data_IF_485858964853
#
_entry.id   IF_485858964853
#
_cell.length_a   1.000
_cell.length_b   1.000
_cell.length_c   1.000
_cell.angle_alpha   90.00
_cell.angle_beta   90.00
_cell.angle_gamma   90.00
#
_symmetry.space_group_name_H-M   'P 1'
#
loop_
_entity.id
_entity.type
_entity.pdbx_description
1 polymer ?
#
# COMPACT_ATOMS: atom_id res chain seq x y z
N UNK A 1 5.45 -4.43 -17.58
CA UNK A 1 7.01 -4.14 -16.97
C UNK A 1 7.13 -5.06 -16.11
N UNK A 2 7.98 -6.66 -16.21
CA UNK A 2 8.19 -7.36 -15.83
C UNK A 2 8.72 -7.66 -15.11
N UNK A 3 10.05 -6.39 -14.47
CA UNK A 3 11.34 -6.57 -13.94
C UNK A 3 11.14 -4.98 -12.20
N UNK A 4 10.34 -4.91 -12.12
CA UNK A 4 9.82 -4.68 -10.71
C UNK A 4 10.09 -5.59 -9.53
N UNK A 5 11.20 -5.51 -9.37
CA UNK A 5 12.00 -6.46 -8.28
C UNK A 5 13.05 -5.27 -7.64
N UNK A 6 12.33 -4.88 -6.54
CA UNK A 6 13.13 -4.16 -5.10
C UNK A 6 12.04 -3.09 -4.61
N UNK A 7 12.51 -2.51 -3.63
CA UNK A 7 12.02 -1.48 -3.00
C UNK A 7 12.17 0.05 -3.15
N UNK A 8 11.26 0.91 -3.16
CA UNK A 8 10.98 2.33 -3.90
C UNK A 8 10.80 2.96 -1.91
N UNK A 9 11.74 3.92 -1.83
CA UNK A 9 11.20 4.70 -0.94
C UNK A 9 11.43 6.13 -0.91
N UNK A 10 10.50 7.19 -0.10
CA UNK A 10 10.59 8.75 -0.91
C UNK A 10 10.66 9.25 0.70
N UNK A 11 11.86 9.80 1.04
CA UNK A 11 12.22 10.36 2.00
C UNK A 11 12.51 11.73 1.94
N UNK A 12 11.62 12.74 2.65
CA UNK A 12 11.99 13.95 3.10
C UNK A 12 13.01 13.99 4.64
N UNK A 13 14.37 14.25 4.40
CA UNK A 13 15.34 14.70 5.30
C UNK A 13 15.15 15.42 6.53
N UNK A 14 14.48 16.47 5.90
CA UNK A 14 13.91 17.42 7.23
C UNK A 14 12.47 16.86 8.13
N UNK A 15 11.77 15.68 7.87
CA UNK A 15 10.52 16.17 7.74
C UNK A 15 10.08 15.19 9.08
N UNK A 16 9.47 16.10 10.50
CA UNK A 16 9.54 15.12 11.88
C UNK A 16 8.66 13.87 11.40
N UNK A 17 9.24 12.19 11.44
CA UNK A 17 8.39 11.48 11.26
C UNK A 17 8.18 10.79 12.69
N UNK A 18 6.68 10.50 13.08
CA UNK A 18 6.41 10.34 13.80
C UNK A 18 7.31 9.01 14.53
N UNK A 19 7.71 8.61 15.91
CA UNK A 19 8.67 7.56 16.53
C UNK A 19 7.70 6.37 15.86
N UNK A 20 8.64 5.29 15.60
CA UNK A 20 7.82 3.83 15.32
C UNK A 20 7.06 3.76 13.50
N UNK A 21 7.61 4.75 12.96
CA UNK A 21 6.91 4.76 11.67
C UNK A 21 8.01 4.13 10.73
N UNK A 22 7.76 3.85 9.31
CA UNK A 22 8.39 2.92 8.52
C UNK A 22 9.65 4.01 7.84
N UNK A 23 9.91 5.60 8.83
CA UNK A 23 10.66 6.18 8.08
C UNK A 23 11.21 6.67 6.77
N UNK A 24 9.88 6.44 6.26
CA UNK A 24 9.21 6.71 4.71
C UNK A 24 7.72 7.96 4.77
N UNK A 25 8.02 8.32 4.09
CA UNK A 25 6.52 8.99 3.82
C UNK A 25 5.92 7.37 2.89
N UNK A 26 6.50 7.04 1.62
CA UNK A 26 6.24 6.26 1.04
C UNK A 26 7.09 5.12 1.10
N UNK A 27 6.58 3.90 1.23
CA UNK A 27 7.66 2.76 0.76
C UNK A 27 6.89 1.60 -0.02
N UNK A 28 7.31 0.89 -1.08
CA UNK A 28 7.19 0.16 -1.79
C UNK A 28 7.88 -1.03 -1.69
N UNK A 29 7.68 -2.59 -1.52
CA UNK A 29 8.32 -3.34 -1.70
C UNK A 29 7.48 -4.35 -2.69
N UNK A 30 8.56 -4.57 -3.56
CA UNK A 30 7.73 -5.66 -4.71
C UNK A 30 8.92 -6.66 -4.61
N UNK A 31 8.63 -8.15 -4.44
CA UNK A 31 9.26 -9.20 -4.95
C UNK A 31 8.87 -9.37 -6.39
N UNK A 32 7.51 -9.57 -6.76
CA UNK A 32 7.51 -9.65 -8.48
C UNK A 32 5.35 -8.81 -8.32
N UNK A 33 4.77 -9.30 -9.55
CA UNK A 33 3.74 -8.53 -9.70
C UNK A 33 2.36 -9.25 -8.78
N UNK A 34 2.83 -10.25 -7.96
CA UNK A 34 1.93 -11.41 -7.08
C UNK A 34 1.96 -10.99 -5.91
N UNK A 35 3.19 -10.49 -5.69
CA UNK A 35 3.75 -9.87 -4.51
C UNK A 35 4.49 -8.68 -4.04
N UNK A 36 3.89 -7.74 -3.33
CA UNK A 36 4.38 -6.44 -3.23
C UNK A 36 3.37 -6.24 -1.49
N UNK A 37 3.80 -5.06 -1.27
CA UNK A 37 3.66 -4.56 -0.30
C UNK A 37 3.81 -2.79 -0.75
N UNK A 38 2.70 -1.94 -0.09
CA UNK A 38 2.90 -0.49 -0.41
C UNK A 38 2.48 0.21 0.99
N UNK A 39 2.99 1.42 1.26
CA UNK A 39 3.12 2.14 2.67
C UNK A 39 2.80 2.88 2.43
N UNK A 40 1.69 4.00 2.91
CA UNK A 40 1.48 5.47 3.10
C UNK A 40 1.63 5.79 4.66
N UNK A 41 2.83 6.98 4.90
CA UNK A 41 2.55 7.18 6.27
C UNK A 41 1.26 7.90 6.58
N UNK A 42 0.86 8.42 5.62
CA UNK A 42 -0.86 9.28 5.43
C UNK A 42 -1.75 8.81 4.67
N UNK A 43 -3.23 8.67 4.81
CA UNK A 43 -4.24 8.14 3.96
C UNK A 43 -5.19 9.15 3.39
N UNK A 44 -4.45 10.60 3.31
CA UNK A 44 -5.75 11.61 2.47
C UNK A 44 -6.18 10.99 1.27
N UNK A 45 -6.86 11.78 0.62
CA UNK A 45 -7.21 11.39 -0.74
C UNK A 45 -6.21 11.35 -1.61
N UNK A 46 -4.99 12.14 -1.44
CA UNK A 46 -4.09 12.25 -3.09
C UNK A 46 -3.14 10.70 -2.53
N UNK A 47 -3.09 10.15 -1.32
CA UNK A 47 -2.19 8.87 -0.87
C UNK A 47 -3.06 7.62 -1.08
N UNK A 48 -4.63 7.61 -1.22
CA UNK A 48 -5.48 6.68 -1.43
C UNK A 48 -5.03 6.98 -3.12
N UNK A 49 -5.58 7.61 -3.92
CA UNK A 49 -5.29 7.39 -5.30
C UNK A 49 -4.15 7.11 -6.14
N UNK A 50 -3.02 7.95 -4.84
CA UNK A 50 -1.79 7.01 -5.41
C UNK A 50 -1.35 5.34 -5.43
N UNK A 51 -2.17 5.33 -4.13
CA UNK A 51 -1.80 3.17 -3.89
C UNK A 51 -2.57 2.84 -5.15
N UNK A 52 -3.83 3.17 -5.30
CA UNK A 52 -4.45 2.75 -7.03
C UNK A 52 -3.68 2.62 -7.98
N UNK A 53 -3.35 3.84 -8.06
CA UNK A 53 -2.26 3.92 -9.47
C UNK A 53 -0.55 2.95 -8.75
N UNK A 54 0.01 2.95 -7.97
CA UNK A 54 0.78 1.90 -7.48
C UNK A 54 -0.15 0.35 -7.59
N UNK A 55 -1.24 0.04 -7.23
CA UNK A 55 -1.58 -1.44 -7.55
C UNK A 55 -1.58 -1.61 -9.04
N UNK A 56 -2.10 -0.57 -9.54
CA UNK A 56 -2.29 -1.20 -11.15
C UNK A 56 -1.12 -0.78 -12.08
N UNK A 57 0.12 0.05 -11.12
CA UNK A 57 1.38 -0.08 -12.12
C UNK A 57 2.44 -1.31 -11.61
N UNK A 58 2.12 -2.23 -10.92
CA UNK A 58 2.79 -3.32 -9.90
C UNK A 58 2.29 -4.48 -10.65
N UNK A 59 0.83 -4.44 -10.48
CA UNK A 59 -0.47 -5.59 -11.38
C UNK A 59 -1.50 -5.00 -11.82
N UNK A 60 -1.21 -4.67 -13.47
CA UNK A 60 -2.50 -4.21 -14.03
C UNK A 60 -3.84 -4.92 -14.49
N UNK A 61 -3.53 -6.69 -14.06
CA UNK A 61 -4.90 -7.32 -13.82
C UNK A 61 -5.34 -7.22 -12.68
N UNK A 62 -4.91 -6.59 -11.34
CA UNK A 62 -5.63 -6.13 -10.31
C UNK A 62 -5.88 -5.49 -10.15
N UNK A 63 -7.24 -4.88 -9.69
CA UNK A 63 -8.07 -3.29 -9.45
C UNK A 63 -8.43 -3.79 -7.94
N UNK A 64 -8.20 -2.79 -7.03
CA UNK A 64 -8.19 -2.54 -5.94
C UNK A 64 -9.32 -1.28 -5.31
N UNK A 65 -9.89 -0.80 -6.02
CA UNK A 65 -10.34 0.84 -5.87
C UNK A 65 -11.64 0.41 -4.92
N UNK A 66 -12.00 -0.30 -4.85
CA UNK A 66 -13.51 -0.54 -4.02
C UNK A 66 -12.76 -1.44 -2.32
N UNK A 67 -11.50 -2.04 -2.53
CA UNK A 67 -11.01 -2.68 -1.56
C UNK A 67 -10.28 -1.61 -1.00
N UNK A 68 -10.14 -1.11 -1.39
CA UNK A 68 -8.91 0.42 -0.76
C UNK A 68 -10.01 1.32 -0.09
N UNK A 69 -11.19 1.79 -1.24
CA UNK A 69 -11.94 2.69 -0.14
C UNK A 69 -13.12 2.34 0.79
N UNK A 70 -13.21 1.03 0.81
CA UNK A 70 -14.07 0.00 2.10
C UNK A 70 -13.42 -0.07 3.27
N UNK A 71 -11.79 0.04 2.95
CA UNK A 71 -10.63 0.21 4.28
C UNK A 71 -10.43 1.31 4.90
N UNK A 72 -10.25 2.55 4.01
CA UNK A 72 -10.58 4.08 4.29
C UNK A 72 -11.48 4.29 4.96
N UNK A 73 -12.88 3.99 4.45
CA UNK A 73 -14.06 4.66 5.24
C UNK A 73 -14.54 3.83 6.56
N UNK A 74 -14.21 2.49 6.33
CA UNK A 74 -14.62 1.57 8.09
C UNK A 74 -13.46 1.94 8.91
N UNK A 75 -12.03 2.42 8.50
CA UNK A 75 -11.35 2.81 9.42
C UNK A 75 -10.53 1.50 10.35
N UNK A 76 -10.22 0.58 9.44
CA UNK A 76 -9.97 -0.72 10.13
C UNK A 76 -9.09 -1.85 8.90
N UNK A 77 -8.91 -2.54 9.60
CA UNK A 77 -7.97 -3.81 8.91
C UNK A 77 -9.07 -4.39 7.93
N UNK A 78 -8.83 -4.71 6.65
CA UNK A 78 -9.62 -5.67 6.27
C UNK A 78 -9.11 -6.56 5.42
N UNK A 79 -8.90 -8.16 5.30
CA UNK A 79 -8.69 -8.80 4.49
C UNK A 79 -9.87 -9.40 3.45
N UNK A 80 -9.27 -9.60 2.02
CA UNK A 80 -9.74 -9.56 0.76
C UNK A 80 -9.15 -10.94 0.23
N UNK A 81 -9.59 -11.47 -0.20
CA UNK A 81 -9.63 -12.66 -1.49
C UNK A 81 -10.14 -12.58 -2.65
N UNK A 82 -8.93 -12.08 -3.95
CA UNK A 82 -9.12 -11.77 -5.04
C UNK A 82 -8.68 -12.59 -6.22
N UNK A 83 -9.11 -13.90 -7.39
CA UNK A 83 -8.54 -14.67 -7.79
C UNK A 83 -7.38 -15.35 -7.04
N UNK A 84 -6.63 -15.48 -7.50
CA UNK A 84 -5.27 -16.20 -6.79
C UNK A 84 -4.79 -15.04 -5.88
N UNK A 85 -4.90 -14.42 -5.13
CA UNK A 85 -4.47 -13.26 -4.37
C UNK A 85 -5.11 -13.30 -3.14
N UNK A 86 -4.77 -13.28 -2.24
CA UNK A 86 -4.71 -12.55 -0.85
C UNK A 86 -4.20 -10.82 -0.64
N UNK A 87 -5.34 -10.37 -0.15
CA UNK A 87 -5.10 -8.70 -0.52
C UNK A 87 -5.71 -8.52 1.42
N UNK A 88 -4.59 -7.44 1.51
CA UNK A 88 -4.54 -7.06 3.32
C UNK A 88 -4.65 -5.35 2.99
N UNK A 89 -5.77 -4.68 3.09
CA UNK A 89 -5.43 -3.43 3.21
C UNK A 89 -5.90 -2.88 5.05
N UNK A 90 -5.21 -1.94 5.36
CA UNK A 90 -5.51 -1.38 6.39
C UNK A 90 -4.32 -0.55 6.97
N UNK A 91 -5.01 -0.01 8.66
CA UNK A 91 -4.42 1.24 8.84
C UNK A 91 -3.56 0.76 9.89
N UNK A 92 -2.51 1.76 9.68
CA UNK A 92 -1.40 0.89 11.13
C UNK A 92 -1.54 1.89 12.08
N UNK A 93 -0.55 1.16 13.39
CA UNK A 93 -0.23 1.93 14.69
C UNK A 93 -0.12 3.23 14.58
N UNK A 94 0.65 3.90 14.03
CA UNK A 94 1.05 5.10 13.83
C UNK A 94 0.00 5.77 13.11
N UNK A 95 -0.98 6.77 13.98
CA UNK A 95 -1.94 7.59 13.53
C UNK A 95 -1.94 7.97 11.66
N UNK A 96 -2.88 7.41 11.15
CA UNK A 96 -3.22 7.97 9.51
C UNK A 96 -2.17 7.43 8.43
N UNK A 97 -1.43 5.95 8.80
CA UNK A 97 -0.51 5.25 8.13
C UNK A 97 -1.78 4.09 7.34
N UNK A 98 -1.54 4.67 6.25
CA UNK A 98 -2.13 2.92 5.19
C UNK A 98 -1.30 2.00 4.65
N UNK A 99 -1.40 0.91 4.27
CA UNK A 99 -1.31 0.12 3.22
C UNK A 99 -1.60 -1.12 3.10
N UNK A 100 -1.56 -1.22 1.38
CA UNK A 100 -2.10 -2.45 0.66
C UNK A 100 -0.39 -3.58 0.90
N UNK A 101 -1.59 -4.42 1.39
CA UNK A 101 -0.32 -5.74 1.14
C UNK A 101 -1.11 -7.39 -0.31
N UNK A 102 -0.71 -7.42 -0.79
CA UNK A 102 -0.60 -8.83 -1.76
C UNK A 102 -0.27 -9.65 -1.90
N UNK A 103 -0.55 -10.73 -1.60
CA UNK A 103 0.57 -11.86 -1.45
C UNK A 103 -0.41 -13.34 -2.49
N UNK A 104 0.30 -13.70 -2.92
CA UNK A 104 -0.23 -14.97 -3.54
C UNK A 104 -1.33 -16.25 -2.89
N UNK A 105 -2.26 -17.11 -3.20
CA UNK A 105 -2.94 -17.49 -2.51
C UNK A 105 -1.86 -18.60 -2.26
#
# INVERSE_FOLDING_TARGET
YADLNGTIRILDKNMYLPAGTIGAQVYIDANNEDDFKIIFLDNNEATIELAKKWVAMLNSALVLDKEIQETVDAQAINNYEKGKYKIRVGHSTAEHMMYVEVEPK
#
